data_IF_165003977450
#
_entry.id   IF_165003977450
#
_cell.length_a   1.000
_cell.length_b   1.000
_cell.length_c   1.000
_cell.angle_alpha   90.00
_cell.angle_beta   90.00
_cell.angle_gamma   90.00
#
_symmetry.space_group_name_H-M   'P 1'
#
loop_
_entity.id
_entity.type
_entity.pdbx_description
1 polymer ?
#
# COMPACT_ATOMS: atom_id res chain seq x y z
N UNK A 1 -12.41 20.37 14.25
CA UNK A 1 -13.27 20.07 13.72
C UNK A 1 -12.62 19.18 12.33
N UNK A 2 -12.89 17.74 12.54
CA UNK A 2 -12.31 17.28 11.41
C UNK A 2 -13.49 17.15 9.65
N UNK A 3 -13.20 17.26 9.11
CA UNK A 3 -13.97 17.46 7.79
C UNK A 3 -14.06 16.31 7.39
N UNK A 4 -14.99 15.45 7.84
CA UNK A 4 -15.89 13.99 6.41
C UNK A 4 -15.76 14.77 5.56
N UNK A 5 -15.02 13.91 4.19
CA UNK A 5 -14.83 14.68 3.09
C UNK A 5 -15.86 12.98 2.76
N UNK A 6 -17.10 14.16 2.64
CA UNK A 6 -18.21 12.80 2.26
C UNK A 6 -18.20 12.47 1.39
N UNK A 7 -17.46 12.59 0.40
CA UNK A 7 -17.50 11.88 -1.11
C UNK A 7 -15.70 12.00 -1.87
N UNK A 8 -15.45 11.24 -1.88
CA UNK A 8 -14.09 10.69 -3.35
C UNK A 8 -14.52 11.36 -4.68
N UNK A 9 -14.07 12.62 -4.69
CA UNK A 9 -14.22 12.97 -5.70
C UNK A 9 -13.17 12.30 -7.06
N UNK A 10 -13.48 12.81 -8.31
CA UNK A 10 -12.69 12.06 -9.82
C UNK A 10 -11.46 13.07 -9.19
N UNK A 11 -11.48 14.52 -9.21
CA UNK A 11 -10.46 15.23 -9.14
C UNK A 11 -9.62 14.93 -7.65
N UNK A 12 -10.24 14.80 -6.61
CA UNK A 12 -9.56 14.05 -5.53
C UNK A 12 -8.49 12.78 -5.60
N UNK A 13 -8.63 11.98 -6.59
CA UNK A 13 -8.51 10.52 -6.78
C UNK A 13 -7.23 11.21 -8.15
N UNK A 14 -7.59 12.04 -9.07
CA UNK A 14 -6.26 12.94 -10.00
C UNK A 14 -5.44 13.67 -9.24
N UNK A 15 -5.42 14.33 -8.07
CA UNK A 15 -4.27 14.77 -7.39
C UNK A 15 -3.63 13.62 -6.48
N UNK A 16 -4.45 13.02 -6.32
CA UNK A 16 -3.87 12.14 -5.27
C UNK A 16 -2.68 11.11 -6.17
N UNK A 17 -3.27 10.69 -7.24
CA UNK A 17 -2.70 9.92 -8.24
C UNK A 17 -1.31 10.73 -8.81
N UNK A 18 -1.56 12.03 -8.97
CA UNK A 18 -0.38 13.03 -9.41
C UNK A 18 0.74 13.39 -8.16
N UNK A 19 0.72 13.05 -6.92
CA UNK A 19 1.73 12.98 -6.10
C UNK A 19 2.34 11.81 -6.37
N UNK A 20 1.90 10.69 -6.41
CA UNK A 20 2.72 9.38 -7.26
C UNK A 20 2.13 8.14 -6.24
N UNK A 21 2.37 7.13 -6.83
CA UNK A 21 1.89 6.23 -6.30
C UNK A 21 1.79 5.41 -4.94
N UNK A 22 2.87 5.80 -4.19
CA UNK A 22 2.85 5.67 -2.77
C UNK A 22 2.22 6.43 -1.93
N UNK A 23 1.78 7.39 -2.51
CA UNK A 23 0.79 8.37 -1.63
C UNK A 23 -0.46 7.96 -1.73
N UNK A 24 -1.05 7.43 -3.16
CA UNK A 24 -2.08 6.99 -3.31
C UNK A 24 -2.47 5.83 -2.43
N UNK A 25 -1.22 4.40 -2.20
CA UNK A 25 -1.72 3.39 -1.30
C UNK A 25 -1.12 3.47 0.00
N UNK A 26 -0.49 4.64 0.58
CA UNK A 26 -1.04 5.13 1.64
C UNK A 26 -2.18 5.43 1.95
N UNK A 27 -2.58 6.58 1.58
CA UNK A 27 -4.05 6.87 1.34
C UNK A 27 -5.40 5.40 1.53
N UNK A 28 -4.78 4.91 0.61
CA UNK A 28 -5.93 3.34 0.51
C UNK A 28 -5.96 2.51 1.49
N UNK A 29 -4.45 2.30 2.13
CA UNK A 29 -4.76 2.17 3.52
C UNK A 29 -5.27 1.92 4.51
N UNK A 30 -4.82 3.44 4.73
CA UNK A 30 -5.44 4.50 5.65
C UNK A 30 -6.94 4.74 5.68
N UNK A 31 -7.80 4.92 5.02
CA UNK A 31 -9.08 4.60 4.62
C UNK A 31 -9.52 3.20 4.42
N UNK A 32 -8.71 2.08 4.93
CA UNK A 32 -9.32 0.80 5.13
C UNK A 32 -9.72 -0.07 3.39
N UNK A 33 -9.60 0.92 2.70
CA UNK A 33 -9.29 0.06 0.80
C UNK A 33 -8.72 -0.71 0.72
N UNK A 34 -8.12 -0.77 1.16
CA UNK A 34 -6.95 -2.01 1.15
C UNK A 34 -6.22 -2.56 2.48
N UNK A 35 -5.68 -3.62 2.58
CA UNK A 35 -5.00 -3.97 3.83
C UNK A 35 -3.77 -2.95 3.69
N UNK A 36 -3.67 -2.57 5.40
CA UNK A 36 -2.76 -2.10 5.48
C UNK A 36 -1.47 -2.76 6.15
N UNK A 37 -1.35 -3.51 6.80
CA UNK A 37 -0.24 -5.03 7.02
C UNK A 37 -0.52 -6.18 6.56
N UNK A 38 0.62 -6.89 6.19
CA UNK A 38 0.56 -8.57 5.98
C UNK A 38 1.19 -8.94 6.36
N UNK A 39 1.00 -10.43 6.97
CA UNK A 39 2.10 -11.26 7.73
C UNK A 39 2.62 -11.90 6.97
N UNK A 40 3.79 -12.61 7.30
CA UNK A 40 4.60 -13.44 6.12
C UNK A 40 4.25 -14.84 6.32
N UNK A 41 3.87 -15.31 5.71
CA UNK A 41 2.88 -16.83 6.10
C UNK A 41 3.90 -17.97 6.85
N UNK A 42 4.72 -17.79 6.66
CA UNK A 42 6.02 -18.56 6.54
C UNK A 42 6.54 -18.27 8.22
N UNK A 43 6.47 -16.91 8.04
CA UNK A 43 7.40 -16.84 9.46
C UNK A 43 6.57 -16.05 10.50
N UNK A 44 5.34 -15.68 10.43
CA UNK A 44 4.40 -14.81 10.81
C UNK A 44 5.26 -12.96 11.64
N UNK A 45 6.20 -12.89 10.70
CA UNK A 45 6.21 -11.84 10.49
C UNK A 45 6.14 -10.64 9.55
N UNK A 46 5.84 -9.33 9.94
CA UNK A 46 5.02 -8.34 9.62
C UNK A 46 5.76 -8.11 8.32
N UNK A 47 5.37 -7.93 7.14
CA UNK A 47 5.80 -7.63 5.93
C UNK A 47 5.91 -6.34 5.84
N UNK A 48 6.94 -5.73 4.74
CA UNK A 48 7.20 -4.26 4.27
C UNK A 48 6.58 -4.49 3.24
N UNK A 49 6.00 -3.40 2.85
CA UNK A 49 5.82 -2.97 1.11
C UNK A 49 6.19 -2.35 0.57
N UNK A 50 7.21 -2.62 -0.19
CA UNK A 50 8.22 -2.32 -1.46
C UNK A 50 7.56 -1.83 -2.74
N UNK A 51 8.12 -0.66 -3.60
CA UNK A 51 7.63 -0.41 -4.36
C UNK A 51 8.95 -1.49 -5.63
N UNK A 52 8.07 -2.17 -6.75
CA UNK A 52 9.00 -2.92 -7.74
C UNK A 52 8.24 -2.79 -9.11
N UNK A 53 9.55 -2.08 -10.19
CA UNK A 53 9.35 -1.90 -11.23
C UNK A 53 8.29 -2.63 -12.41
N UNK A 54 8.51 -4.12 -12.01
CA UNK A 54 8.66 -4.72 -13.03
C UNK A 54 7.78 -5.85 -13.67
N UNK A 55 7.36 -6.13 -12.29
CA UNK A 55 6.00 -7.57 -12.60
C UNK A 55 4.29 -7.23 -12.00
N UNK A 56 4.48 -5.95 -10.86
CA UNK A 56 3.45 -6.55 -10.60
C UNK A 56 2.36 -5.07 -10.97
N UNK A 57 1.15 -5.38 -11.39
CA UNK A 57 0.19 -4.42 -11.54
C UNK A 57 0.20 -2.97 -10.80
N UNK A 58 0.49 -2.98 -9.88
CA UNK A 58 0.10 -1.91 -8.98
C UNK A 58 1.44 -1.31 -8.96
N UNK A 59 2.83 -2.11 -9.06
CA UNK A 59 4.07 -1.89 -8.82
C UNK A 59 4.48 -1.71 -6.97
N UNK A 60 3.75 -2.53 -6.70
CA UNK A 60 4.04 -2.89 -5.16
C UNK A 60 4.18 -4.44 -4.66
N UNK A 61 5.06 -5.10 -3.85
CA UNK A 61 5.21 -5.96 -3.17
C UNK A 61 5.15 -6.31 -1.85
N UNK A 62 4.49 -7.09 -0.93
CA UNK A 62 5.19 -7.76 0.41
C UNK A 62 6.28 -8.18 0.42
N UNK A 63 6.95 -7.86 1.30
CA UNK A 63 8.75 -8.60 0.94
C UNK A 63 8.21 -8.91 2.79
N UNK A 64 8.61 -9.98 3.58
CA UNK A 64 9.01 -10.67 4.16
C UNK A 64 10.19 -9.82 4.92
N UNK A 65 10.43 -9.40 6.37
CA UNK A 65 11.83 -8.36 6.52
C UNK A 65 12.51 -9.61 7.35
N UNK A 66 12.55 -10.30 7.53
CA UNK A 66 13.43 -11.92 7.88
C UNK A 66 14.11 -12.80 6.79
N UNK A 67 15.64 -12.44 7.33
CA UNK A 67 16.60 -12.60 6.67
C UNK A 67 16.17 -14.33 6.00
N UNK A 68 16.33 -14.81 4.78
CA UNK A 68 16.55 -16.11 4.09
C UNK A 68 14.62 -16.55 4.34
N UNK A 69 13.95 -15.65 4.46
CA UNK A 69 12.66 -16.38 4.00
C UNK A 69 12.45 -16.13 2.71
N UNK A 70 11.71 -17.46 1.77
CA UNK A 70 11.38 -17.05 1.00
C UNK A 70 10.33 -15.83 0.25
N UNK A 71 9.97 -15.47 1.02
CA UNK A 71 8.98 -14.41 0.66
C UNK A 71 10.00 -13.20 0.92
N UNK A 72 11.00 -12.84 1.35
CA UNK A 72 11.91 -11.79 2.01
C UNK A 72 12.56 -10.70 0.39
#
# INVERSE_FOLDING_TARGET
MAALVSEYTLEFFTLLNARGKKELIEWCMKEGLIASSYECPKCNEQMGLNERKSVVLDGFEWRCRKKRCEYA
#
